data_IF_228023259864
#
_entry.id   IF_228023259864
#
_cell.length_a   1.000
_cell.length_b   1.000
_cell.length_c   1.000
_cell.angle_alpha   90.00
_cell.angle_beta   90.00
_cell.angle_gamma   90.00
#
_symmetry.space_group_name_H-M   'P 1'
#
loop_
_entity.id
_entity.type
_entity.pdbx_description
1 polymer ?
#
# COMPACT_ATOMS: atom_id res chain seq x y z
N UNK A 1 -1.32 27.34 13.39
CA UNK A 1 -2.47 27.11 12.33
C UNK A 1 -1.65 26.21 11.15
N UNK A 2 -0.26 27.08 10.65
CA UNK A 2 0.25 26.89 9.21
C UNK A 2 0.80 25.71 9.36
N UNK A 3 1.71 25.05 10.68
CA UNK A 3 2.45 23.95 10.73
C UNK A 3 1.41 22.36 10.11
N UNK A 4 0.52 22.41 10.47
CA UNK A 4 -1.12 21.98 10.64
C UNK A 4 -1.24 21.72 9.35
N UNK A 5 -1.47 22.55 8.26
CA UNK A 5 -2.20 22.62 7.46
C UNK A 5 -1.25 21.97 6.16
N UNK A 6 0.11 22.08 5.88
CA UNK A 6 1.23 21.87 5.73
C UNK A 6 1.22 20.35 5.65
N UNK A 7 2.05 19.52 7.36
CA UNK A 7 1.87 18.43 7.39
C UNK A 7 0.43 17.20 6.60
N UNK A 8 -0.53 17.99 6.97
CA UNK A 8 -1.87 17.36 6.26
C UNK A 8 -1.86 17.62 4.36
N UNK A 9 -1.02 18.35 3.87
CA UNK A 9 -0.89 18.24 2.62
C UNK A 9 0.28 17.21 2.29
N UNK A 10 1.77 17.44 2.96
CA UNK A 10 2.44 16.01 2.63
C UNK A 10 1.50 14.95 2.74
N UNK A 11 1.55 14.66 4.07
CA UNK A 11 0.75 13.54 4.20
C UNK A 11 -0.15 12.79 3.10
N UNK A 12 -1.14 13.78 2.78
CA UNK A 12 -2.29 13.43 1.27
C UNK A 12 -1.16 12.87 -0.03
N UNK A 13 0.13 13.96 -0.11
CA UNK A 13 0.49 13.73 -0.96
C UNK A 13 1.26 12.22 -1.03
N UNK A 14 1.57 11.88 0.36
CA UNK A 14 2.36 10.68 0.11
C UNK A 14 1.43 9.51 -0.05
N UNK A 15 0.29 9.04 0.49
CA UNK A 15 -0.83 8.27 -0.30
C UNK A 15 -0.96 8.31 -1.24
N UNK A 16 -1.13 9.92 -2.28
CA UNK A 16 -1.41 9.32 -3.62
C UNK A 16 -0.46 9.12 -4.27
N UNK A 17 1.09 9.37 -4.26
CA UNK A 17 2.62 8.60 -4.49
C UNK A 17 2.23 6.92 -4.71
N UNK A 18 1.28 6.71 -2.99
CA UNK A 18 2.06 5.07 -2.77
C UNK A 18 0.70 4.19 -3.60
N UNK A 19 -0.41 5.13 -3.87
CA UNK A 19 -1.54 4.39 -4.49
C UNK A 19 -0.77 4.83 -6.35
N UNK A 20 -0.53 5.18 -6.61
CA UNK A 20 -0.06 5.64 -7.83
C UNK A 20 0.95 4.38 -8.26
N UNK A 21 1.76 4.69 -7.20
CA UNK A 21 3.37 3.44 -7.68
C UNK A 21 2.20 2.17 -7.60
N UNK A 22 1.52 1.50 -6.58
CA UNK A 22 0.90 0.30 -6.13
C UNK A 22 0.26 0.17 -7.66
N UNK A 23 -0.60 1.13 -8.31
CA UNK A 23 -1.42 0.79 -9.59
C UNK A 23 -0.09 0.37 -11.02
N UNK A 24 0.90 0.98 -10.64
CA UNK A 24 2.21 0.97 -11.83
C UNK A 24 2.56 -0.12 -11.79
N UNK A 25 3.33 -0.53 -10.59
CA UNK A 25 4.06 -2.03 -10.05
C UNK A 25 3.62 -2.98 -9.94
N UNK A 26 2.40 -3.10 -9.29
CA UNK A 26 1.15 -3.89 -9.16
C UNK A 26 0.24 -4.17 -10.19
N UNK A 27 -0.09 -3.39 -10.99
CA UNK A 27 -2.29 -3.58 -11.44
C UNK A 27 -2.77 -3.46 -10.53
N UNK A 28 -2.77 -2.83 -9.48
CA UNK A 28 -4.02 -3.14 -8.10
C UNK A 28 -4.01 -1.53 -8.17
N UNK A 29 -5.22 -0.57 -8.15
CA UNK A 29 -5.64 0.53 -8.32
C UNK A 29 -6.28 0.75 -7.14
N UNK A 30 -5.90 1.27 -5.73
CA UNK A 30 -6.21 1.37 -4.61
C UNK A 30 -7.04 2.81 -4.65
N UNK A 31 -6.83 3.72 -5.53
CA UNK A 31 -7.77 5.10 -5.97
C UNK A 31 -9.16 4.78 -6.18
N UNK A 32 -9.64 3.42 -7.76
CA UNK A 32 -10.71 3.18 -7.60
C UNK A 32 -11.03 2.21 -6.35
N UNK A 33 -10.47 1.74 -6.09
CA UNK A 33 -11.15 0.70 -4.85
C UNK A 33 -12.06 1.74 -3.90
N UNK A 34 -11.11 2.82 -3.32
CA UNK A 34 -11.60 3.93 -2.53
C UNK A 34 -12.35 4.75 -2.95
N UNK A 35 -12.40 4.91 -4.03
CA UNK A 35 -13.88 5.45 -4.61
C UNK A 35 -14.99 5.08 -4.44
N UNK A 36 -15.15 3.53 -4.64
CA UNK A 36 -16.36 3.12 -4.68
C UNK A 36 -16.80 3.11 -3.03
N UNK A 37 -16.30 3.53 -1.91
CA UNK A 37 -16.50 3.78 -0.91
C UNK A 37 -17.57 4.84 -0.24
N UNK A 38 -18.08 4.24 0.96
CA UNK A 38 -18.79 5.86 1.49
C UNK A 38 -18.33 6.66 1.72
N UNK A 39 -18.11 8.18 1.68
CA UNK A 39 -17.26 8.98 2.30
C UNK A 39 -16.70 8.88 3.42
N UNK A 40 -17.24 8.88 4.42
CA UNK A 40 -16.52 8.89 5.76
C UNK A 40 -15.38 7.70 6.13
N UNK A 41 -15.99 6.20 5.87
CA UNK A 41 -14.76 5.22 5.36
C UNK A 41 -13.79 5.31 5.01
N UNK A 42 -13.85 6.16 3.96
CA UNK A 42 -12.86 6.91 2.49
C UNK A 42 -11.78 7.77 3.36
N UNK A 43 -12.49 8.27 4.39
CA UNK A 43 -11.61 9.18 5.42
C UNK A 43 -10.42 9.13 6.25
N UNK A 44 -11.63 7.50 7.07
CA UNK A 44 -11.47 6.86 7.99
C UNK A 44 -9.91 6.02 7.57
N UNK A 45 -10.11 5.15 6.22
CA UNK A 45 -9.19 4.54 6.02
C UNK A 45 -7.62 5.30 5.56
N UNK A 46 -8.04 6.66 4.28
CA UNK A 46 -7.42 7.09 4.45
C UNK A 46 -6.16 7.60 5.74
N UNK A 47 -6.88 7.60 7.33
CA UNK A 47 -6.16 8.77 8.10
C UNK A 47 -5.54 7.34 9.22
N UNK A 48 -6.36 5.93 8.63
CA UNK A 48 -6.05 4.38 9.10
C UNK A 48 -3.91 4.48 8.15
N UNK A 49 -4.08 4.48 6.84
CA UNK A 49 -2.95 4.21 6.26
C UNK A 49 -1.88 5.34 6.10
N UNK A 50 -2.33 6.70 6.74
CA UNK A 50 -1.49 8.14 6.67
C UNK A 50 -0.89 7.24 8.23
N UNK A 51 -1.35 7.09 9.53
CA UNK A 51 -1.08 6.73 10.96
C UNK A 51 -0.04 5.52 10.78
N UNK A 52 -0.28 4.57 9.89
CA UNK A 52 0.42 3.49 9.92
C UNK A 52 1.71 3.98 9.65
N UNK A 53 1.81 4.46 8.22
CA UNK A 53 2.96 5.06 7.16
C UNK A 53 3.65 5.99 7.68
N UNK A 54 3.09 6.83 8.84
CA UNK A 54 4.04 7.28 9.89
C UNK A 54 4.92 6.63 10.60
N UNK A 55 3.61 5.91 11.96
CA UNK A 55 4.23 4.78 12.51
C UNK A 55 5.89 4.20 12.61
N UNK A 56 5.44 3.26 11.33
CA UNK A 56 6.14 2.62 10.59
C UNK A 56 7.90 3.23 9.90
N UNK A 57 7.70 4.57 9.68
CA UNK A 57 8.24 5.61 8.89
C UNK A 57 8.64 4.20 7.30
N UNK A 58 7.98 4.05 6.88
CA UNK A 58 7.37 3.83 5.50
C UNK A 58 8.13 4.69 4.51
N UNK A 59 8.61 4.13 3.30
CA UNK A 59 9.38 5.08 2.24
C UNK A 59 8.31 4.18 1.12
N UNK A 60 8.21 5.32 -0.07
CA UNK A 60 6.85 5.15 -0.73
C UNK A 60 6.66 3.88 -1.31
N UNK A 61 7.41 2.72 -1.51
CA UNK A 61 7.25 2.08 -2.26
C UNK A 61 6.92 0.58 -0.86
N UNK A 62 7.25 0.84 0.10
CA UNK A 62 7.10 0.01 1.53
C UNK A 62 5.41 0.42 1.56
N UNK A 63 5.06 1.66 1.48
CA UNK A 63 4.05 1.94 1.87
C UNK A 63 3.07 1.81 0.44
N UNK A 64 3.39 1.85 -0.47
CA UNK A 64 2.89 0.91 -1.53
C UNK A 64 2.17 -0.69 -1.56
N UNK A 65 3.47 -1.17 -1.24
CA UNK A 65 3.09 -2.92 -0.93
C UNK A 65 2.55 -2.93 0.41
N UNK A 66 2.14 -2.23 1.41
CA UNK A 66 1.23 -2.48 2.50
C UNK A 66 0.13 -2.05 2.00
N UNK A 67 -0.19 -0.84 1.03
CA UNK A 67 -1.59 -0.85 0.73
C UNK A 67 -1.92 -2.09 -0.66
N UNK A 68 -1.12 -3.06 -0.91
CA UNK A 68 -1.01 -3.96 -1.69
C UNK A 68 -1.93 -5.07 -1.03
N UNK A 69 -0.96 -5.36 0.19
CA UNK A 69 -1.10 -6.70 1.10
C UNK A 69 -2.18 -6.87 1.83
N UNK A 70 -2.93 -5.50 2.12
CA UNK A 70 -4.20 -5.03 1.86
C UNK A 70 -5.28 -5.92 1.47
N UNK A 71 -5.16 -6.26 0.21
CA UNK A 71 -5.90 -6.69 -0.74
C UNK A 71 -5.25 -7.93 -1.32
N UNK A 72 -4.17 -8.11 -1.09
CA UNK A 72 -3.55 -9.82 -1.66
C UNK A 72 -4.64 -10.79 -1.42
N UNK A 73 -5.40 -10.97 -0.20
CA UNK A 73 -6.59 -12.02 0.00
C UNK A 73 -7.49 -11.96 -0.96
N UNK A 74 -8.13 -10.98 -1.51
CA UNK A 74 -9.12 -11.06 -2.10
C UNK A 74 -9.00 -10.87 -4.22
N UNK A 75 -7.75 -11.12 -4.45
CA UNK A 75 -7.44 -11.69 -5.70
C UNK A 75 -7.16 -12.69 -5.89
N UNK A 76 -7.97 -13.81 -6.63
CA UNK A 76 -8.38 -14.88 -7.48
C UNK A 76 -7.38 -14.94 -8.59
N UNK A 77 -7.22 -13.84 -9.34
CA UNK A 77 -6.22 -14.56 -10.81
C UNK A 77 -4.80 -14.50 -9.98
N UNK A 78 -4.57 -16.06 -10.36
CA UNK A 78 -3.09 -16.50 -10.11
C UNK A 78 -2.29 -15.95 -10.81
N UNK A 79 -2.01 -15.80 -12.25
CA UNK A 79 -1.16 -14.80 -12.60
C UNK A 79 -0.78 -13.56 -12.17
N UNK A 80 -1.85 -12.57 -12.23
CA UNK A 80 -1.45 -11.61 -11.17
C UNK A 80 -1.23 -11.86 -9.91
N UNK A 81 -1.32 -12.90 -8.89
CA UNK A 81 -0.56 -12.72 -7.47
C UNK A 81 0.70 -13.19 -8.19
N UNK A 82 1.11 -14.11 -9.00
CA UNK A 82 2.70 -14.17 -9.77
C UNK A 82 2.97 -13.40 -9.93
N UNK A 83 2.75 -12.32 -10.46
CA UNK A 83 3.04 -10.78 -10.96
C UNK A 83 3.49 -10.25 -9.70
N UNK A 84 2.70 -9.73 -8.33
CA UNK A 84 3.05 -9.14 -7.25
C UNK A 84 4.23 -10.23 -6.80
N UNK A 85 3.80 -11.12 -6.51
CA UNK A 85 5.54 -11.82 -5.72
C UNK A 85 6.62 -11.38 -6.80
N UNK A 86 6.63 -11.17 -8.22
CA UNK A 86 7.98 -11.20 -8.59
C UNK A 86 8.39 -9.88 -8.60
N UNK A 87 7.65 -8.80 -8.58
CA UNK A 87 7.87 -7.17 -8.10
C UNK A 87 8.43 -7.39 -6.42
N UNK A 88 7.54 -7.60 -5.91
CA UNK A 88 7.81 -7.67 -4.47
C UNK A 88 9.27 -8.59 -4.02
N UNK A 89 9.46 -9.72 -4.68
CA UNK A 89 10.87 -9.92 -4.91
C UNK A 89 12.11 -9.36 -5.27
N UNK A 90 11.60 -8.72 -6.16
CA UNK A 90 12.45 -7.54 -7.32
C UNK A 90 12.71 -6.14 -6.25
N UNK A 91 11.94 -5.63 -5.72
CA UNK A 91 11.94 -4.82 -4.41
C UNK A 91 13.13 -5.52 -3.26
N UNK A 92 12.74 -6.36 -3.15
CA UNK A 92 13.35 -6.88 -1.20
C UNK A 92 14.80 -7.08 -1.96
N UNK A 93 15.39 -7.66 -2.98
CA UNK A 93 16.33 -8.22 -3.82
C UNK A 93 17.41 -6.82 -4.08
N UNK A 94 16.31 -5.87 -3.81
CA UNK A 94 17.29 -4.47 -4.58
C UNK A 94 17.03 -3.15 -3.44
N UNK A 95 16.91 -3.68 -1.97
CA UNK A 95 16.84 -3.35 -0.54
C UNK A 95 15.87 -1.95 -1.03
N UNK A 96 14.99 -2.08 -1.71
CA UNK A 96 13.86 -0.65 -2.05
C UNK A 96 12.58 -0.88 -1.03
N UNK A 97 12.38 -2.04 -0.76
CA UNK A 97 11.64 -2.58 0.78
C UNK A 97 12.60 -3.17 1.73
N UNK A 98 12.01 -3.32 2.95
CA UNK A 98 12.52 -3.97 4.07
C UNK A 98 12.23 -5.55 4.56
N UNK A 99 13.00 -6.39 4.61
CA UNK A 99 12.47 -7.56 4.77
C UNK A 99 11.37 -7.68 5.51
N UNK A 100 11.03 -7.56 6.71
CA UNK A 100 9.67 -7.49 7.26
C UNK A 100 8.85 -7.18 6.64
N UNK A 101 8.48 -5.81 5.51
CA UNK A 101 7.38 -5.76 4.64
C UNK A 101 7.27 -7.07 3.54
N UNK A 102 8.19 -7.96 3.28
CA UNK A 102 7.66 -8.92 2.18
C UNK A 102 7.07 -10.14 3.11
N UNK A 103 7.91 -10.12 4.55
CA UNK A 103 7.11 -11.45 5.65
C UNK A 103 6.27 -10.94 5.67
N UNK A 104 5.70 -10.04 5.88
CA UNK A 104 3.96 -9.52 6.23
C UNK A 104 2.97 -10.38 4.76
N UNK A 105 3.48 -9.67 3.16
CA UNK A 105 3.40 -10.20 1.91
C UNK A 105 3.03 -11.51 1.93
N UNK A 106 4.36 -12.39 2.61
CA UNK A 106 4.19 -13.75 2.55
C UNK A 106 3.25 -14.49 2.84
N UNK A 107 2.66 -13.77 4.36
CA UNK A 107 1.98 -14.19 5.37
C UNK A 107 0.57 -14.07 5.02
N UNK A 108 0.23 -13.04 4.61
CA UNK A 108 -0.81 -12.64 3.97
C UNK A 108 -1.37 -13.61 2.97
N UNK A 109 -0.64 -13.63 1.75
CA UNK A 109 -0.81 -14.70 0.93
C UNK A 109 -0.73 -15.84 0.77
N UNK A 110 -0.53 -16.32 2.25
CA UNK A 110 -0.41 -17.36 2.73
C UNK A 110 -1.75 -17.76 3.20
N UNK A 111 -2.24 -16.88 3.83
CA UNK A 111 -3.34 -17.20 5.33
C UNK A 111 -4.92 -17.13 4.48
N UNK A 112 -4.52 -17.04 3.23
CA UNK A 112 -6.09 -17.31 2.64
C UNK A 112 -6.28 -19.16 2.48
N UNK A 113 -6.83 -19.60 3.53
CA UNK A 113 -7.52 -20.50 3.53
C UNK A 113 -9.14 -20.43 2.65
#
# INVERSE_FOLDING_TARGET
>A
MFKSIANTFKRNHKIEIAMDLAGKSFGIYPKKLTEQMPLGMRQDWRKEMSDAAQAMDLNNHEFSAMLVIAFIGSIQDRHHKDLIETVMLHWLENDIIRPEIYEHYRDERNNIL
#
